data_IF_089788068661
#
_entry.id   IF_089788068661
#
_cell.length_a   1.000
_cell.length_b   1.000
_cell.length_c   1.000
_cell.angle_alpha   90.00
_cell.angle_beta   90.00
_cell.angle_gamma   90.00
#
_symmetry.space_group_name_H-M   'P 1'
#
loop_
_entity.id
_entity.type
_entity.pdbx_description
1 polymer ?
#
# COMPACT_ATOMS: atom_id res chain seq x y z
N UNK A 1 14.55 10.98 20.56
CA UNK A 1 14.55 11.13 18.97
C UNK A 1 14.10 11.94 18.23
N UNK A 2 14.30 12.38 16.72
CA UNK A 2 13.61 13.17 15.65
C UNK A 2 14.37 12.59 14.73
N UNK A 3 13.42 11.33 14.11
CA UNK A 3 14.76 10.47 13.14
C UNK A 3 14.53 11.67 11.89
N UNK A 4 13.79 12.20 11.33
CA UNK A 4 14.10 13.28 10.36
C UNK A 4 15.29 14.19 10.85
N UNK A 5 15.15 15.02 11.52
CA UNK A 5 16.26 16.09 12.11
C UNK A 5 17.80 15.25 12.22
N UNK A 6 17.84 14.22 13.11
CA UNK A 6 18.92 13.65 13.33
C UNK A 6 19.48 13.15 12.03
N UNK A 7 18.97 12.57 10.94
CA UNK A 7 19.44 12.01 9.90
C UNK A 7 19.75 13.41 8.66
N UNK A 8 19.14 14.29 8.79
CA UNK A 8 19.65 15.69 8.32
C UNK A 8 20.80 15.63 8.14
N UNK A 9 21.56 15.54 9.13
CA UNK A 9 22.81 16.18 9.98
C UNK A 9 23.61 15.51 8.99
N UNK A 10 23.41 14.47 8.46
CA UNK A 10 24.36 13.63 7.74
C UNK A 10 23.51 13.39 6.33
N UNK A 11 22.68 13.88 5.93
CA UNK A 11 22.17 13.92 4.53
C UNK A 11 21.08 15.02 4.14
N UNK A 12 21.89 15.77 3.82
CA UNK A 12 20.94 17.56 3.78
C UNK A 12 19.94 17.68 2.83
N UNK A 13 20.07 16.54 1.79
CA UNK A 13 18.51 16.76 1.21
C UNK A 13 17.60 16.17 1.16
N UNK A 14 17.35 14.82 2.58
CA UNK A 14 16.76 14.80 3.44
C UNK A 14 15.74 15.31 4.13
N UNK A 15 14.25 15.70 3.33
CA UNK A 15 13.47 16.33 4.33
C UNK A 15 12.46 16.11 5.03
N UNK A 16 12.07 15.02 5.05
CA UNK A 16 11.05 14.14 5.83
C UNK A 16 11.33 12.82 5.65
N UNK A 17 11.20 11.62 6.96
CA UNK A 17 10.72 10.62 6.70
C UNK A 17 10.46 10.07 8.01
N UNK A 18 9.55 9.22 8.13
CA UNK A 18 8.72 8.57 9.69
C UNK A 18 8.28 9.71 10.49
N UNK A 19 7.61 10.75 9.95
CA UNK A 19 6.75 12.25 10.30
C UNK A 19 5.94 12.07 9.80
N UNK A 20 5.51 11.94 8.45
CA UNK A 20 4.49 12.46 7.77
C UNK A 20 4.20 10.98 6.73
N UNK A 21 3.19 11.24 6.07
CA UNK A 21 2.49 10.23 5.42
C UNK A 21 3.66 9.42 3.98
N UNK A 22 4.39 10.51 3.61
CA UNK A 22 5.27 9.65 2.55
C UNK A 22 6.35 10.50 3.15
N UNK A 23 7.69 9.69 2.57
CA UNK A 23 8.98 10.07 2.34
C UNK A 23 9.42 11.06 1.51
N UNK A 24 10.24 12.32 1.72
CA UNK A 24 10.04 13.71 1.15
C UNK A 24 11.83 13.89 1.05
N UNK A 25 12.09 13.80 -0.27
CA UNK A 25 13.58 14.38 -0.41
C UNK A 25 13.84 15.61 -1.58
N UNK A 26 14.68 16.31 -1.34
CA UNK A 26 14.85 17.39 -2.44
C UNK A 26 15.83 17.42 -3.29
N UNK A 27 14.65 17.44 -4.61
CA UNK A 27 15.21 16.96 -6.20
C UNK A 27 16.00 18.44 -6.40
N UNK A 28 15.52 19.49 -6.33
CA UNK A 28 16.47 20.77 -6.49
C UNK A 28 15.90 22.07 -5.32
N UNK A 29 16.02 23.09 -5.79
CA UNK A 29 15.83 24.56 -4.91
C UNK A 29 14.01 24.75 -4.82
N UNK A 30 13.82 24.56 -6.17
CA UNK A 30 12.65 24.62 -6.34
C UNK A 30 11.30 23.26 -6.30
N UNK A 31 11.99 22.02 -6.35
CA UNK A 31 11.05 20.47 -6.05
C UNK A 31 11.16 19.88 -4.89
N UNK A 32 10.43 19.38 -4.77
CA UNK A 32 10.49 18.26 -3.86
C UNK A 32 10.05 17.08 -4.31
N UNK A 33 10.88 15.78 -3.81
CA UNK A 33 9.74 14.50 -4.45
C UNK A 33 9.67 13.53 -3.23
N UNK A 34 7.96 13.62 -3.44
CA UNK A 34 7.39 12.64 -2.20
C UNK A 34 7.55 11.11 -2.98
N UNK A 35 7.79 9.93 -1.96
CA UNK A 35 7.64 8.58 -2.48
C UNK A 35 6.74 7.62 -1.04
N UNK A 36 6.52 7.00 -1.78
CA UNK A 36 5.41 6.22 -0.81
C UNK A 36 5.50 4.88 -1.79
N UNK A 37 5.41 3.46 -0.54
CA UNK A 37 4.68 2.50 -1.40
C UNK A 37 4.18 1.57 -0.29
N UNK A 38 3.10 1.18 -0.99
CA UNK A 38 2.04 0.91 0.57
C UNK A 38 1.89 -1.18 -0.43
N UNK A 39 1.02 -1.74 -0.06
CA UNK A 39 0.63 -3.08 -0.05
C UNK A 39 -0.87 -2.85 0.20
N UNK A 40 -1.31 -4.01 -0.86
CA UNK A 40 -2.82 -4.36 -0.53
C UNK A 40 -3.15 -5.77 -0.74
N UNK A 41 -2.29 -6.80 0.20
CA UNK A 41 -2.05 -7.73 -0.20
C UNK A 41 -3.75 -8.78 -0.04
N UNK A 42 -3.86 -8.72 1.35
CA UNK A 42 -5.05 -9.49 1.54
C UNK A 42 -6.35 -9.49 1.33
N UNK A 43 -6.88 -8.22 0.85
CA UNK A 43 -8.41 -7.61 0.19
C UNK A 43 -7.73 -7.89 -1.60
N UNK A 44 -7.07 -7.73 -2.21
CA UNK A 44 -6.77 -7.80 -3.15
C UNK A 44 -6.59 -9.63 -3.58
N UNK A 45 -6.42 -10.79 -2.64
CA UNK A 45 -6.54 -12.13 -2.73
C UNK A 45 -7.76 -12.60 -2.59
N UNK A 46 -8.92 -11.52 -2.00
CA UNK A 46 -10.22 -11.84 -2.11
C UNK A 46 -11.05 -11.14 -2.57
N UNK A 47 -10.95 -9.59 -3.15
CA UNK A 47 -11.22 -8.86 -4.46
C UNK A 47 -10.80 -8.26 -5.10
N UNK A 48 -9.88 -9.08 -6.15
CA UNK A 48 -8.65 -8.58 -6.86
C UNK A 48 -8.54 -7.16 -6.95
N UNK A 49 -9.94 -7.05 -7.78
CA UNK A 49 -10.21 -5.29 -8.54
C UNK A 49 -10.58 -4.85 -7.22
N UNK A 50 -11.21 -4.86 -6.58
CA UNK A 50 -11.81 -4.03 -5.34
C UNK A 50 -10.32 -3.20 -4.33
N UNK A 51 -9.31 -4.80 -4.49
CA UNK A 51 -8.37 -4.84 -3.53
C UNK A 51 -7.03 -4.02 -3.85
N UNK A 52 -7.15 -3.94 -5.35
CA UNK A 52 -5.82 -3.09 -6.15
C UNK A 52 -6.40 -1.61 -6.02
N UNK A 53 -7.64 -1.22 -6.26
CA UNK A 53 -8.23 -0.08 -6.49
C UNK A 53 -7.96 0.74 -5.62
N UNK A 54 -8.37 0.14 -4.14
CA UNK A 54 -8.48 0.74 -3.03
C UNK A 54 -6.98 0.84 -2.52
N UNK A 55 -5.56 -0.28 -3.19
CA UNK A 55 -4.57 0.15 -2.78
C UNK A 55 -3.86 1.55 -3.60
N UNK A 56 -4.31 1.88 -5.28
CA UNK A 56 -3.72 2.51 -5.64
C UNK A 56 -4.07 4.11 -5.40
N UNK A 57 -5.51 4.19 -4.55
CA UNK A 57 -6.19 4.96 -4.20
C UNK A 57 -5.74 5.51 -2.85
N UNK A 58 -5.39 4.29 -2.27
CA UNK A 58 -4.52 4.89 -0.68
C UNK A 58 -3.51 5.49 -0.93
N UNK A 59 -2.37 4.58 -1.58
CA UNK A 59 -0.46 5.71 -1.83
C UNK A 59 -0.92 6.90 -2.36
N UNK A 60 -1.81 7.08 -3.10
CA UNK A 60 -2.23 8.42 -4.08
C UNK A 60 -2.86 9.17 -3.05
N UNK A 61 -3.21 9.03 -1.85
CA UNK A 61 -3.90 9.80 -0.97
C UNK A 61 -2.71 10.29 0.46
N UNK A 62 -1.57 9.44 -0.07
CA UNK A 62 -1.00 9.58 1.16
C UNK A 62 -0.13 10.52 0.48
N UNK A 63 0.27 10.88 -0.60
CA UNK A 63 1.10 12.07 -1.21
C UNK A 63 0.61 13.32 -1.59
N UNK A 64 -1.34 12.86 -1.73
CA UNK A 64 -1.77 14.03 -1.75
C UNK A 64 -1.79 14.68 0.25
N UNK A 65 -1.91 13.83 0.89
CA UNK A 65 -1.58 14.07 2.06
C UNK A 65 -0.32 14.84 2.86
N UNK A 66 0.72 14.28 2.14
CA UNK A 66 2.31 14.98 2.45
C UNK A 66 2.11 16.57 2.65
N UNK A 67 2.70 17.15 3.38
CA UNK A 67 2.80 18.66 4.13
C UNK A 67 1.54 19.20 3.86
N UNK A 68 1.61 20.38 3.61
CA UNK A 68 0.47 20.80 3.36
C UNK A 68 -0.29 20.30 1.64
N UNK A 69 -0.06 19.41 0.75
CA UNK A 69 -0.25 18.84 -0.44
C UNK A 69 0.46 18.80 -1.42
N UNK A 70 1.00 17.67 -1.93
CA UNK A 70 1.66 17.47 -3.13
C UNK A 70 1.23 17.07 -4.31
N UNK A 71 1.37 16.67 -5.39
CA UNK A 71 0.55 16.51 -6.84
C UNK A 71 1.49 15.18 -7.10
N UNK A 72 0.82 14.03 -6.93
CA UNK A 72 1.11 12.92 -7.51
C UNK A 72 1.13 12.61 -9.23
N UNK A 73 1.97 12.30 -9.33
CA UNK A 73 2.92 12.62 -11.03
C UNK A 73 3.11 10.95 -11.77
N UNK A 74 2.82 9.83 -11.01
CA UNK A 74 3.95 8.58 -11.60
C UNK A 74 3.26 7.49 -10.24
N UNK A 75 2.31 6.74 -10.88
CA UNK A 75 2.91 5.58 -10.07
C UNK A 75 3.31 4.05 -10.55
N UNK A 76 3.35 3.21 -9.60
CA UNK A 76 4.39 1.89 -10.13
C UNK A 76 3.96 0.58 -9.27
N UNK A 77 3.25 -0.45 -10.04
CA UNK A 77 2.80 -1.39 -9.48
C UNK A 77 3.73 -2.65 -9.83
N UNK A 78 3.68 -3.43 -8.49
CA UNK A 78 4.58 -4.79 -8.32
C UNK A 78 3.62 -5.68 -7.71
N UNK A 79 3.52 -6.64 -8.98
CA UNK A 79 2.57 -8.06 -8.27
C UNK A 79 3.03 -9.35 -8.81
N UNK A 80 3.00 -9.94 -7.48
CA UNK A 80 3.49 -11.20 -7.02
C UNK A 80 2.38 -12.56 -6.79
N UNK A 81 2.14 -13.21 -8.35
CA UNK A 81 0.88 -14.35 -8.21
C UNK A 81 2.01 -15.93 -8.26
N UNK A 82 0.61 -16.78 -7.70
CA UNK A 82 1.52 -18.13 -7.61
C UNK A 82 1.57 -18.52 -10.15
N UNK A 83 1.90 -19.41 -10.06
CA UNK A 83 2.38 -19.78 -11.28
C UNK A 83 1.34 -19.71 -12.44
N UNK A 84 1.22 -19.25 -13.51
CA UNK A 84 0.07 -19.02 -14.69
C UNK A 84 -0.38 -20.48 -15.18
N UNK A 85 0.41 -21.22 -14.58
CA UNK A 85 -0.38 -22.88 -15.12
C UNK A 85 -0.77 -23.44 -14.10
N UNK A 86 -1.19 -22.67 -12.79
CA UNK A 86 -1.97 -23.47 -11.80
C UNK A 86 -3.21 -23.56 -12.19
N UNK A 87 -3.50 -25.13 -12.22
CA UNK A 87 -5.43 -25.07 -12.67
C UNK A 87 -6.14 -24.26 -11.98
N UNK A 88 -6.94 -23.65 -12.52
CA UNK A 88 -8.57 -22.88 -12.02
C UNK A 88 -8.74 -23.44 -11.33
N UNK A 89 -9.11 -23.13 -9.57
CA UNK A 89 -9.63 -24.03 -8.63
C UNK A 89 -11.57 -23.21 -8.87
N UNK A 90 -12.39 -23.80 -9.12
CA UNK A 90 -13.53 -23.41 -8.90
C UNK A 90 -14.16 -22.33 -8.19
N UNK A 91 -14.20 -21.58 -8.49
CA UNK A 91 -14.78 -20.38 -7.73
C UNK A 91 -16.19 -21.15 -7.19
N UNK A 92 -16.50 -22.16 -6.34
CA UNK A 92 -17.39 -22.33 -5.54
C UNK A 92 -16.73 -23.60 -4.01
N UNK A 93 -15.13 -23.80 -4.08
CA UNK A 93 -14.03 -24.21 -3.75
C UNK A 93 -13.73 -23.32 -2.01
N UNK A 94 -14.06 -22.59 -2.36
CA UNK A 94 -13.92 -21.63 -1.02
C UNK A 94 -15.10 -21.91 0.10
N UNK A 95 -14.66 -23.36 0.18
CA UNK A 95 -15.08 -24.07 1.42
C UNK A 95 -14.94 -23.25 2.42
N UNK A 96 -16.54 -22.65 3.21
CA UNK A 96 -16.31 -22.55 4.20
C UNK A 96 -15.93 -23.03 5.29
N UNK A 97 -15.13 -23.39 6.05
CA UNK A 97 -14.88 -24.67 6.99
C UNK A 97 -16.16 -25.59 7.75
N UNK A 98 -16.67 -26.76 7.14
CA UNK A 98 -17.31 -26.83 7.78
C UNK A 98 -17.66 -27.06 8.93
N UNK A 99 -16.63 -26.88 9.63
CA UNK A 99 -16.66 -26.76 11.43
C UNK A 99 -17.70 -25.23 11.69
N UNK A 100 -18.02 -24.45 11.06
CA UNK A 100 -18.97 -23.39 10.98
C UNK A 100 -20.56 -24.09 10.32
N UNK A 101 -21.01 -24.60 9.83
CA UNK A 101 -21.91 -25.15 9.33
C UNK A 101 -22.90 -26.08 10.41
N UNK A 102 -22.43 -26.76 11.11
CA UNK A 102 -22.84 -27.84 12.20
C UNK A 102 -23.35 -26.91 13.32
N UNK A 103 -22.79 -26.01 13.65
CA UNK A 103 -23.48 -25.22 15.32
C UNK A 103 -24.56 -24.02 14.79
N UNK A 104 -25.21 -24.10 13.86
CA UNK A 104 -26.55 -22.67 13.54
C UNK A 104 -27.61 -23.84 13.67
N UNK A 105 -27.80 -25.33 13.92
CA UNK A 105 -28.54 -26.34 13.79
C UNK A 105 -29.43 -26.66 15.16
N UNK A 106 -28.23 -26.29 16.14
CA UNK A 106 -28.54 -26.27 17.49
C UNK A 106 -28.82 -25.51 18.70
N UNK A 107 -29.46 -24.40 18.19
CA UNK A 107 -30.25 -23.70 19.40
C UNK A 107 -31.16 -23.04 18.85
#
# INVERSE_FOLDING_TARGET
>A
MQPTLDIQKEVDWLLSIFHDNSGVISWNDEWSVCIKAETHNSPSALDPFGGAITGIVGVNRDILGTGLGARPIANTDVFCFGPPTTPEQSPLDFSIPQEFSEESTQE
#
